data_IF_343377328529
#
_entry.id   IF_343377328529
#
_cell.length_a   1.000
_cell.length_b   1.000
_cell.length_c   1.000
_cell.angle_alpha   90.00
_cell.angle_beta   90.00
_cell.angle_gamma   90.00
#
_symmetry.space_group_name_H-M   'P 1'
#
loop_
_entity.id
_entity.type
_entity.pdbx_description
1 polymer ?
#
# COMPACT_ATOMS: atom_id res chain seq x y z
N UNK A 1 5.47 -13.73 7.73
CA UNK A 1 4.50 -12.47 8.41
C UNK A 1 5.14 -11.29 7.62
N UNK A 2 3.66 -10.47 7.45
CA UNK A 2 4.42 -9.79 6.57
C UNK A 2 4.41 -8.22 7.13
N UNK A 3 5.71 -7.15 6.56
CA UNK A 3 5.83 -6.13 7.58
C UNK A 3 5.61 -5.18 6.52
N UNK A 4 4.91 -3.86 7.31
CA UNK A 4 3.92 -2.81 6.91
C UNK A 4 4.62 -1.92 7.27
N UNK A 5 5.52 -0.68 6.40
CA UNK A 5 5.44 0.61 7.09
C UNK A 5 4.79 2.05 6.97
N UNK A 6 4.21 2.24 8.26
CA UNK A 6 3.85 3.47 8.40
C UNK A 6 4.11 4.78 8.15
N UNK A 7 3.39 5.48 7.55
CA UNK A 7 4.38 7.03 7.26
C UNK A 7 3.16 8.09 7.61
N UNK A 8 2.89 8.76 9.12
CA UNK A 8 1.87 10.09 8.78
C UNK A 8 3.29 10.28 10.48
N UNK A 9 2.64 12.02 10.22
CA UNK A 9 3.25 12.95 10.69
C UNK A 9 2.86 13.19 12.02
N UNK A 10 1.49 12.47 12.41
CA UNK A 10 0.85 12.19 13.60
C UNK A 10 1.17 11.09 14.30
N UNK A 11 1.71 11.03 15.77
CA UNK A 11 2.34 9.65 16.29
C UNK A 11 0.41 9.40 16.47
N UNK A 12 -0.28 9.42 16.97
CA UNK A 12 -1.57 8.95 17.24
C UNK A 12 -1.98 7.91 16.53
N UNK A 13 -1.91 8.34 15.13
CA UNK A 13 -2.55 7.95 13.82
C UNK A 13 -1.06 6.57 13.95
N UNK A 14 0.10 6.98 13.53
CA UNK A 14 0.77 5.84 13.94
C UNK A 14 0.74 5.17 14.70
N UNK A 15 0.04 5.64 16.13
CA UNK A 15 0.40 4.40 17.21
C UNK A 15 -1.17 3.54 16.83
N UNK A 16 -2.22 4.26 16.34
CA UNK A 16 -3.53 3.32 16.42
C UNK A 16 -3.00 2.29 15.04
N UNK A 17 -3.00 2.69 13.97
CA UNK A 17 -2.70 1.69 12.71
C UNK A 17 -1.28 0.60 13.36
N UNK A 18 -0.55 1.10 13.72
CA UNK A 18 0.40 -0.16 14.78
C UNK A 18 -0.26 -1.11 15.63
N UNK A 19 -1.18 -0.72 16.81
CA UNK A 19 -1.79 -1.50 17.44
C UNK A 19 -2.58 -2.52 16.70
N UNK A 20 -3.58 -2.02 15.88
CA UNK A 20 -4.36 -2.86 15.13
C UNK A 20 -3.72 -3.96 13.97
N UNK A 21 -2.51 -3.44 13.32
CA UNK A 21 -1.59 -4.42 12.23
C UNK A 21 -0.79 -5.21 13.21
N UNK A 22 -0.55 -5.22 14.67
CA UNK A 22 0.19 -6.22 15.37
C UNK A 22 -0.46 -7.06 16.20
N UNK A 23 -2.04 -6.63 16.25
CA UNK A 23 -2.91 -7.53 16.64
C UNK A 23 -3.11 -8.10 15.69
N UNK A 24 -2.99 -8.47 14.49
CA UNK A 24 -3.35 -8.85 12.90
C UNK A 24 -2.58 -9.86 12.81
N UNK A 25 -1.07 -9.83 12.94
CA UNK A 25 -0.02 -10.76 13.09
C UNK A 25 1.17 -9.64 12.70
N UNK A 26 0.92 -8.35 11.81
CA UNK A 26 2.08 -7.87 11.02
C UNK A 26 3.38 -7.21 12.20
N UNK A 27 4.21 -7.03 11.39
CA UNK A 27 5.34 -6.83 11.83
C UNK A 27 5.15 -5.09 11.58
N UNK A 28 5.39 -3.78 12.04
CA UNK A 28 5.16 -2.72 12.10
C UNK A 28 6.75 -1.65 12.02
N UNK A 29 6.92 -0.96 11.15
CA UNK A 29 7.99 -0.38 11.10
C UNK A 29 7.25 1.49 11.27
N UNK A 30 7.89 2.46 11.48
CA UNK A 30 6.89 3.90 11.79
C UNK A 30 8.42 4.65 10.89
N UNK A 31 7.80 5.61 10.13
CA UNK A 31 8.24 6.93 9.67
C UNK A 31 7.21 8.52 10.08
N UNK A 32 8.12 9.00 10.47
CA UNK A 32 7.16 10.38 10.66
C UNK A 32 7.10 11.33 9.79
N UNK A 33 8.12 11.30 8.72
CA UNK A 33 7.68 12.16 7.02
C UNK A 33 8.00 11.31 5.65
N UNK A 34 8.34 12.02 5.12
CA UNK A 34 8.47 11.07 3.62
C UNK A 34 10.06 10.95 3.41
N UNK A 35 11.09 11.50 3.82
CA UNK A 35 12.33 11.45 3.89
C UNK A 35 12.88 10.52 4.39
N UNK A 36 12.22 10.48 5.74
CA UNK A 36 12.87 9.52 6.63
C UNK A 36 12.31 7.85 6.19
N UNK A 37 10.81 8.08 5.75
CA UNK A 37 10.20 6.48 4.58
C UNK A 37 10.95 6.34 3.24
N UNK A 38 11.90 6.80 2.74
CA UNK A 38 12.08 7.04 1.94
C UNK A 38 13.64 6.43 1.94
N UNK A 39 14.33 7.15 3.17
CA UNK A 39 15.79 6.31 3.72
C UNK A 39 15.32 4.39 4.42
N UNK A 40 14.44 4.44 4.98
CA UNK A 40 14.23 3.66 5.28
C UNK A 40 13.88 2.00 4.36
N UNK A 41 12.90 1.93 3.32
CA UNK A 41 13.24 1.40 2.16
C UNK A 41 14.34 1.38 1.33
N UNK A 42 15.64 2.04 1.58
CA UNK A 42 16.60 2.00 1.00
C UNK A 42 17.33 0.89 2.20
N UNK A 43 16.88 0.82 3.20
CA UNK A 43 17.63 -0.18 4.01
C UNK A 43 17.21 -0.87 4.61
N UNK A 44 15.73 -1.38 4.32
CA UNK A 44 14.63 -2.40 5.17
C UNK A 44 13.82 -3.10 3.77
N UNK A 45 13.17 -4.34 3.83
CA UNK A 45 12.22 -4.30 2.98
C UNK A 45 10.86 -4.61 3.52
N UNK A 46 9.62 -3.73 2.97
CA UNK A 46 8.24 -3.72 3.30
C UNK A 46 7.34 -4.44 2.66
N UNK A 47 6.48 -5.12 2.53
CA UNK A 47 5.89 -5.64 1.85
C UNK A 47 4.17 -4.59 1.68
N UNK A 48 3.64 -3.77 2.22
CA UNK A 48 3.00 -2.72 2.07
C UNK A 48 3.60 -1.23 2.89
N UNK A 49 2.97 -0.09 2.16
CA UNK A 49 3.36 1.03 2.93
C UNK A 49 2.58 1.70 3.03
N UNK A 50 1.35 2.21 4.21
CA UNK A 50 0.77 3.31 4.42
C UNK A 50 1.25 4.79 4.53
N UNK A 51 0.78 5.77 3.68
CA UNK A 51 1.47 6.62 3.42
C UNK A 51 0.56 8.24 3.39
N UNK A 52 1.03 8.89 4.65
CA UNK A 52 -0.36 10.15 4.45
C UNK A 52 0.55 11.04 3.33
N UNK A 53 -0.73 11.59 3.20
CA UNK A 53 -0.52 12.53 1.83
C UNK A 53 0.09 14.01 1.87
N UNK A 54 0.05 14.40 2.85
CA UNK A 54 0.21 15.72 3.38
C UNK A 54 0.80 15.47 4.46
N UNK A 55 2.26 16.11 4.47
CA UNK A 55 3.50 15.45 5.64
C UNK A 55 4.50 16.84 4.97
N UNK A 56 5.19 17.14 6.22
CA UNK A 56 6.83 18.13 6.26
C UNK A 56 7.47 17.43 5.43
N UNK A 57 8.16 18.60 4.77
CA UNK A 57 9.34 17.87 4.27
C UNK A 57 8.88 17.65 2.89
N UNK A 58 8.53 16.25 2.98
CA UNK A 58 8.40 15.36 1.88
C UNK A 58 7.01 14.53 1.65
N UNK A 59 6.37 15.10 1.02
CA UNK A 59 4.96 14.80 1.26
C UNK A 59 4.52 13.40 0.07
N UNK A 60 3.39 12.47 0.52
CA UNK A 60 3.09 10.77 0.30
C UNK A 60 3.31 10.46 -1.40
N UNK A 61 2.79 12.02 -1.63
CA UNK A 61 2.71 11.56 -3.41
C UNK A 61 4.96 11.52 -3.80
N UNK A 62 5.31 12.83 -3.34
CA UNK A 62 6.80 12.81 -3.97
C UNK A 62 7.40 11.64 -3.20
N UNK A 63 7.50 11.05 -2.09
CA UNK A 63 7.86 10.11 -1.17
C UNK A 63 7.42 9.12 -1.77
N UNK A 64 6.91 8.61 -2.93
CA UNK A 64 5.91 7.56 -3.42
C UNK A 64 6.37 7.66 -4.49
N UNK A 65 6.61 8.72 -5.51
CA UNK A 65 7.77 8.42 -6.58
C UNK A 65 9.04 7.86 -6.25
N UNK A 66 9.48 8.40 -5.27
CA UNK A 66 10.94 8.28 -4.90
C UNK A 66 11.23 7.33 -4.49
N UNK A 67 10.34 6.52 -3.82
CA UNK A 67 10.17 4.81 -3.32
C UNK A 67 10.09 3.92 -4.21
N UNK A 68 9.59 4.34 -5.47
CA UNK A 68 9.27 3.85 -6.79
C UNK A 68 10.37 3.33 -7.23
N UNK A 69 11.24 4.09 -7.64
CA UNK A 69 12.63 4.34 -8.11
C UNK A 69 13.64 3.35 -7.48
N UNK A 70 12.88 3.29 -6.32
CA UNK A 70 14.30 2.20 -5.32
C UNK A 70 13.72 0.66 -5.43
N UNK A 71 12.43 0.37 -5.24
CA UNK A 71 11.62 -0.97 -4.60
C UNK A 71 10.17 -0.85 -5.56
N UNK A 72 9.58 -1.56 -5.64
CA UNK A 72 8.25 -1.82 -6.37
C UNK A 72 7.34 -2.63 -5.07
N UNK A 73 6.96 -1.59 -4.33
CA UNK A 73 6.10 -2.08 -2.86
C UNK A 73 4.68 -1.37 -2.84
N UNK A 74 3.65 -2.19 -2.80
CA UNK A 74 2.08 -1.36 -3.12
C UNK A 74 2.05 -0.35 -1.64
N UNK A 75 1.26 0.28 -2.46
CA UNK A 75 1.22 1.24 -1.43
C UNK A 75 -0.46 1.91 -0.95
N UNK A 76 -0.64 2.28 0.07
CA UNK A 76 -2.02 2.56 -0.06
C UNK A 76 -2.16 4.18 0.95
N UNK A 77 -2.75 5.20 0.12
CA UNK A 77 -2.75 6.65 0.51
C UNK A 77 -3.15 7.02 1.11
N UNK A 78 -3.06 7.45 2.25
CA UNK A 78 -4.01 8.02 3.44
C UNK A 78 -4.53 9.77 3.01
N UNK A 79 -5.19 10.24 2.89
CA UNK A 79 -5.78 11.62 2.34
C UNK A 79 -7.01 12.52 3.13
N UNK A 80 -6.81 13.46 3.17
CA UNK A 80 -7.82 14.11 3.91
C UNK A 80 -9.01 14.35 3.24
N UNK A 81 -10.19 14.65 4.00
CA UNK A 81 -11.60 14.58 2.93
C UNK A 81 -11.33 15.77 2.30
N UNK A 82 -11.85 15.79 1.13
CA UNK A 82 -11.64 16.91 -0.18
C UNK A 82 -10.71 17.32 -0.55
N UNK A 83 -9.76 16.45 -0.91
CA UNK A 83 -8.26 15.80 -1.78
C UNK A 83 -8.89 14.85 -2.44
N UNK A 84 -9.87 14.41 -3.25
CA UNK A 84 -10.16 13.60 -4.38
C UNK A 84 -9.36 13.94 -5.82
N UNK A 85 -9.39 15.13 -6.04
CA UNK A 85 -8.77 14.98 -7.50
C UNK A 85 -7.17 15.36 -7.20
N UNK A 86 -6.40 14.98 -6.22
CA UNK A 86 -5.31 14.36 -6.28
C UNK A 86 -5.08 13.09 -6.20
N UNK A 87 -6.05 11.96 -6.50
CA UNK A 87 -6.17 10.42 -6.85
C UNK A 87 -6.19 10.22 -7.99
N UNK A 88 -5.88 11.31 -9.60
CA UNK A 88 -5.50 10.62 -10.15
C UNK A 88 -4.18 10.53 -10.47
N UNK A 89 -3.74 11.68 -9.64
CA UNK A 89 -2.25 11.58 -9.94
C UNK A 89 -1.26 10.65 -8.99
N UNK A 90 -1.79 10.50 -7.92
CA UNK A 90 -1.38 8.93 -7.07
C UNK A 90 -1.67 7.58 -8.03
N UNK A 91 -2.69 7.36 -8.64
CA UNK A 91 -3.04 6.54 -9.67
C UNK A 91 -1.87 6.48 -10.80
N UNK A 92 -1.39 7.68 -11.15
CA UNK A 92 -0.51 7.47 -12.44
C UNK A 92 0.97 6.77 -11.32
N UNK A 93 1.21 7.36 -10.24
CA UNK A 93 2.50 6.82 -10.16
C UNK A 93 2.43 5.56 -9.27
N UNK A 94 0.99 4.91 -9.31
CA UNK A 94 1.55 3.72 -9.30
C UNK A 94 0.93 3.42 -7.53
N UNK A 95 -0.42 4.47 -7.02
CA UNK A 95 -0.63 4.01 -5.81
C UNK A 95 -1.59 2.51 -5.67
N UNK A 96 -2.11 2.09 -4.51
CA UNK A 96 -2.70 0.85 -5.08
C UNK A 96 -4.32 1.19 -4.89
N UNK A 97 -4.17 1.84 -3.29
CA UNK A 97 -5.57 2.04 -2.88
C UNK A 97 -5.36 3.31 -2.03
N UNK A 98 -6.73 3.97 -1.86
CA UNK A 98 -6.73 4.94 -0.58
C UNK A 98 -7.82 5.08 0.37
N UNK A 99 -7.45 5.60 1.03
CA UNK A 99 -8.22 5.52 2.81
C UNK A 99 -8.82 7.24 3.31
N UNK A 100 -9.86 7.62 3.25
CA UNK A 100 -9.56 8.87 3.64
C UNK A 100 -9.89 9.05 4.64
N UNK A 101 -9.32 10.15 5.48
CA UNK A 101 -9.30 10.53 7.11
C UNK A 101 -11.00 11.48 7.39
N UNK A 102 -11.33 10.83 8.64
CA UNK A 102 -10.94 10.11 9.44
C UNK A 102 -11.79 8.70 9.17
N UNK A 103 -10.62 7.63 9.00
CA UNK A 103 -10.63 6.18 9.01
C UNK A 103 -10.85 5.16 9.84
N UNK A 104 -11.73 4.08 9.72
CA UNK A 104 -11.78 3.20 10.99
C UNK A 104 -10.75 2.19 10.69
N UNK A 105 -10.00 2.09 11.77
CA UNK A 105 -8.67 1.45 11.57
C UNK A 105 -9.15 -0.02 11.36
N UNK A 106 -10.25 -0.82 11.36
CA UNK A 106 -10.88 -2.17 10.81
C UNK A 106 -11.30 -1.68 9.50
N UNK A 107 -11.45 -1.14 8.61
CA UNK A 107 -11.43 -1.21 7.34
C UNK A 107 -10.49 -1.01 6.48
N UNK A 108 -9.40 -0.04 7.58
CA UNK A 108 -8.00 -0.12 6.93
C UNK A 108 -6.70 -1.66 6.95
N UNK A 109 -7.74 -2.18 8.04
CA UNK A 109 -6.95 -3.52 8.09
C UNK A 109 -7.44 -4.58 6.93
N UNK A 110 -8.57 -4.17 6.48
CA UNK A 110 -9.08 -5.37 5.33
C UNK A 110 -8.73 -4.58 3.80
N UNK A 111 -8.66 -3.26 4.15
CA UNK A 111 -8.01 -3.02 2.80
C UNK A 111 -6.54 -3.44 2.78
N UNK A 112 -5.38 -3.20 3.81
CA UNK A 112 -4.45 -3.88 3.66
C UNK A 112 -4.16 -5.48 3.19
N UNK A 113 -5.28 -5.66 3.94
CA UNK A 113 -5.52 -7.98 3.36
C UNK A 113 -5.70 -7.66 2.04
N UNK A 114 -6.41 -6.82 1.35
CA UNK A 114 -6.62 -7.08 0.37
C UNK A 114 -5.72 -6.95 -0.97
N UNK A 115 -5.00 -5.63 -0.32
CA UNK A 115 -3.73 -5.34 -1.06
C UNK A 115 -2.16 -6.78 -1.61
N UNK A 116 -2.59 -6.70 0.07
CA UNK A 116 -1.41 -8.13 0.27
C UNK A 116 -2.07 -9.15 -0.85
N UNK A 117 -3.21 -9.46 -0.81
CA UNK A 117 -3.55 -10.69 -1.41
C UNK A 117 -3.52 -10.48 -2.94
N UNK A 118 -3.53 -9.18 -3.38
CA UNK A 118 -3.68 -9.14 -5.03
C UNK A 118 -2.42 -8.74 -5.57
N UNK A 119 -1.60 -8.81 -4.32
CA UNK A 119 0.01 -9.10 -4.67
C UNK A 119 0.27 -10.60 -4.97
N UNK A 120 -0.16 -11.17 -3.76
CA UNK A 120 0.20 -12.65 -3.99
C UNK A 120 -0.68 -13.03 -4.90
N UNK A 121 -1.80 -13.17 -5.48
CA UNK A 121 -2.52 -13.94 -6.45
C UNK A 121 -1.51 -13.58 -7.69
N UNK A 122 -1.38 -12.21 -8.06
CA UNK A 122 -1.05 -11.68 -9.11
C UNK A 122 0.47 -12.27 -9.31
N UNK A 123 1.14 -12.71 -8.69
CA UNK A 123 2.43 -13.19 -8.45
C UNK A 123 2.39 -14.85 -8.87
N UNK A 124 1.06 -15.61 -8.01
CA UNK A 124 0.96 -16.58 -7.90
C UNK A 124 0.55 -17.56 -9.98
N UNK A 125 -0.24 -16.34 -10.49
CA UNK A 125 -0.81 -16.43 -11.53
C UNK A 125 0.30 -16.49 -12.44
N UNK A 126 0.95 -15.61 -12.31
CA UNK A 126 2.29 -15.56 -13.29
C UNK A 126 3.10 -17.04 -13.22
N UNK A 127 2.94 -17.20 -12.14
CA UNK A 127 4.50 -18.77 -12.06
C UNK A 127 3.32 -19.92 -12.84
N UNK A 128 1.66 -19.69 -12.36
CA UNK A 128 0.89 -20.73 -13.33
C UNK A 128 1.56 -20.76 -14.62
N UNK A 129 1.43 -19.52 -15.02
CA UNK A 129 1.02 -19.12 -16.59
C UNK A 129 2.38 -19.78 -16.83
N UNK A 130 3.80 -19.29 -16.20
CA UNK A 130 4.81 -19.75 -16.56
C UNK A 130 4.91 -21.45 -16.66
N UNK A 131 4.93 -22.36 -15.77
CA UNK A 131 4.97 -23.76 -15.49
C UNK A 131 3.71 -24.06 -16.82
N UNK A 132 2.53 -24.06 -17.14
CA UNK A 132 1.63 -24.80 -17.60
C UNK A 132 2.18 -24.08 -19.33
N UNK A 133 2.40 -23.00 -19.37
CA UNK A 133 2.27 -22.58 -20.75
C UNK A 133 0.59 -22.06 -21.44
N UNK A 134 -0.33 -21.91 -20.29
CA UNK A 134 -1.83 -21.54 -20.72
C UNK A 134 -2.48 -21.18 -20.03
N UNK A 135 -2.95 -20.75 -20.16
CA UNK A 135 -4.10 -20.69 -20.48
C UNK A 135 -4.90 -19.90 -19.10
N UNK A 136 -5.61 -19.31 -19.03
CA UNK A 136 -6.04 -19.24 -18.91
C UNK A 136 -7.24 -18.79 -18.43
N UNK A 137 -7.34 -18.54 -18.58
CA UNK A 137 -8.47 -18.30 -18.37
C UNK A 137 -9.18 -17.65 -17.12
N UNK A 138 -9.36 -17.54 -17.50
CA UNK A 138 -9.31 -17.08 -16.72
C UNK A 138 -10.31 -16.11 -16.57
N UNK A 139 -10.75 -16.45 -16.75
CA UNK A 139 -11.51 -16.12 -16.14
C UNK A 139 -11.84 -15.00 -15.17
N UNK A 140 -11.72 -14.89 -15.78
CA UNK A 140 -11.80 -14.29 -15.16
C UNK A 140 -12.27 -13.85 -14.30
N UNK A 141 -12.19 -13.70 -14.84
CA UNK A 141 -11.89 -13.03 -14.52
C UNK A 141 -12.40 -12.66 -13.64
N UNK A 142 -12.17 -12.42 -13.82
CA UNK A 142 -11.80 -12.17 -13.69
C UNK A 142 -12.56 -11.91 -13.21
N UNK A 143 -12.25 -11.52 -13.78
CA UNK A 143 -11.97 -11.29 -13.16
C UNK A 143 -12.18 -10.75 -13.07
N UNK A 144 -12.72 -10.53 -13.61
CA UNK A 144 -12.12 -10.18 -12.66
C UNK A 144 -12.39 -9.59 -12.60
N UNK A 145 -12.85 -9.71 -13.03
CA UNK A 145 -12.17 -9.42 -12.83
C UNK A 145 -12.59 -9.11 -12.74
N UNK A 146 -12.86 -8.59 -13.12
CA UNK A 146 -13.01 -8.83 -12.47
C UNK A 146 -13.18 -8.12 -12.53
N UNK A 147 -13.86 -8.43 -13.20
CA UNK A 147 -13.58 -8.22 -12.97
C UNK A 147 -13.90 -7.87 -13.27
N UNK A 148 -13.91 -7.84 -13.00
CA UNK A 148 -12.57 -7.85 -13.19
C UNK A 148 -13.31 -8.09 -13.53
N UNK A 149 -13.72 -7.54 -13.23
CA UNK A 149 -13.32 -7.98 -13.59
C UNK A 149 -13.36 -7.76 -13.41
#
# INVERSE_FOLDING_TARGET
>A
MAKILVVDDEIKIREIIKEYAEFEGYEVAQAEDGMQAVEMVKNQDFDIIIMDVMMPKLDGYSACKEIRKIKQIPVIMLSARGEEYDKLFGFEIGVDDYVVKPFSPKELMARIRAVLNRASASQRTEDVIRYEGLEINFTAREVKIDGEK
#
